data_IF_426914162923
#
_entry.id   IF_426914162923
#
_cell.length_a   1.000
_cell.length_b   1.000
_cell.length_c   1.000
_cell.angle_alpha   90.00
_cell.angle_beta   90.00
_cell.angle_gamma   90.00
#
_symmetry.space_group_name_H-M   'P 1'
#
loop_
_entity.id
_entity.type
_entity.pdbx_description
1 polymer ?
#
# COMPACT_ATOMS: atom_id res chain seq x y z
N UNK A 1 -8.25 -12.22 14.92
CA UNK A 1 -8.29 -11.07 14.60
C UNK A 1 -7.87 -10.12 14.66
N UNK A 2 -6.21 -10.24 15.38
CA UNK A 2 -5.49 -9.23 15.26
C UNK A 2 -4.92 -9.01 14.01
N UNK A 3 -4.50 -9.70 13.27
CA UNK A 3 -4.38 -9.73 11.81
C UNK A 3 -4.94 -8.39 10.83
N UNK A 4 -6.12 -7.91 10.89
CA UNK A 4 -7.02 -6.74 10.09
C UNK A 4 -6.14 -5.64 10.32
N UNK A 5 -5.95 -5.45 11.64
CA UNK A 5 -4.72 -4.03 12.08
C UNK A 5 -3.46 -4.10 11.69
N UNK A 6 -3.04 -5.16 11.66
CA UNK A 6 -1.61 -4.97 11.25
C UNK A 6 -2.03 -4.96 9.79
N UNK A 7 -2.78 -5.76 8.76
CA UNK A 7 -2.58 -5.56 7.28
C UNK A 7 -3.20 -3.81 7.04
N UNK A 8 -3.70 -3.44 7.89
CA UNK A 8 -4.92 -2.40 7.43
C UNK A 8 -3.26 -1.22 8.00
N UNK A 9 -2.80 -1.48 8.53
CA UNK A 9 -1.25 -0.67 9.01
C UNK A 9 -0.57 -0.30 7.51
N UNK A 10 -0.11 -1.57 7.04
CA UNK A 10 0.93 -2.13 6.04
C UNK A 10 0.21 -1.48 4.78
N UNK A 11 -0.70 -0.77 4.82
CA UNK A 11 -1.70 -0.75 3.22
C UNK A 11 -2.01 0.60 3.92
N UNK A 12 -1.83 1.32 4.85
CA UNK A 12 -2.39 2.31 5.36
C UNK A 12 -1.38 3.72 4.30
N UNK A 13 -1.85 4.52 3.54
CA UNK A 13 -1.27 5.41 3.04
C UNK A 13 -2.03 6.80 3.19
N UNK A 14 -1.25 7.89 3.07
CA UNK A 14 -1.63 9.48 3.06
C UNK A 14 -2.80 9.81 2.20
N UNK A 15 -2.99 8.53 1.27
CA UNK A 15 -4.54 8.98 0.13
C UNK A 15 -5.45 7.91 0.48
N UNK A 16 -5.21 6.68 1.40
CA UNK A 16 -6.26 5.77 1.85
C UNK A 16 -6.69 6.20 2.99
N UNK A 17 -8.11 6.16 2.74
CA UNK A 17 -8.69 6.31 4.67
C UNK A 17 -9.16 4.98 5.16
N UNK A 18 -7.82 4.80 5.90
CA UNK A 18 -8.22 2.96 6.53
C UNK A 18 -9.08 3.19 7.58
N UNK A 19 -9.21 4.33 8.35
CA UNK A 19 -10.14 4.17 9.36
C UNK A 19 -11.64 4.20 9.11
N UNK A 20 -11.91 4.60 7.63
CA UNK A 20 -13.65 4.42 7.41
C UNK A 20 -13.95 2.69 7.34
N UNK A 21 -15.25 2.77 7.92
CA UNK A 21 -15.74 1.41 8.04
C UNK A 21 -16.33 0.40 6.97
N UNK A 22 -16.25 1.21 5.79
CA UNK A 22 -16.43 0.74 5.00
C UNK A 22 -15.33 -0.12 4.50
N UNK A 23 -13.90 0.97 4.35
CA UNK A 23 -12.92 0.28 4.13
C UNK A 23 -12.72 -1.20 4.77
N UNK A 24 -12.75 -0.95 6.50
CA UNK A 24 -12.30 -2.35 7.02
C UNK A 24 -13.12 -3.41 6.61
N UNK A 25 -14.80 -3.15 6.89
CA UNK A 25 -15.88 -4.19 6.17
C UNK A 25 -15.06 -4.79 4.95
N UNK A 26 -14.68 -4.34 3.68
CA UNK A 26 -13.97 -4.69 2.52
C UNK A 26 -13.06 -5.35 2.90
N UNK A 27 -11.71 -5.35 3.49
CA UNK A 27 -10.44 -5.81 3.63
C UNK A 27 -10.90 -6.83 4.56
N UNK A 28 -12.04 -6.90 5.58
CA UNK A 28 -12.39 -8.01 6.37
C UNK A 28 -12.65 -8.95 5.13
N UNK A 29 -13.84 -8.79 4.15
CA UNK A 29 -14.77 -9.82 3.44
C UNK A 29 -13.55 -10.22 2.04
N UNK A 30 -12.93 -9.05 1.51
CA UNK A 30 -11.38 -10.07 1.14
C UNK A 30 -10.44 -10.85 1.86
N UNK A 31 -10.18 -10.50 3.42
CA UNK A 31 -9.24 -11.29 3.81
C UNK A 31 -10.06 -12.78 3.96
N UNK A 32 -11.15 -12.79 4.38
CA UNK A 32 -11.81 -14.51 4.74
C UNK A 32 -11.90 -15.00 2.90
N UNK A 33 -11.93 -14.53 1.90
CA UNK A 33 -12.29 -14.73 1.11
C UNK A 33 -11.14 -15.11 -0.22
N UNK A 34 -9.93 -14.79 0.58
CA UNK A 34 -8.15 -14.92 0.48
C UNK A 34 -7.79 -16.14 0.18
N UNK A 35 -7.74 -17.08 -1.56
CA UNK A 35 -7.61 -18.45 -1.10
C UNK A 35 -5.89 -18.52 -1.40
N UNK A 36 -5.59 -19.39 -0.94
CA UNK A 36 -4.08 -19.56 0.01
C UNK A 36 -3.16 -20.03 -0.96
N UNK A 37 -3.82 -20.31 -2.67
CA UNK A 37 -3.08 -20.46 -3.86
C UNK A 37 -2.67 -19.07 -4.83
N UNK A 38 -3.45 -17.97 -4.51
CA UNK A 38 -2.98 -17.41 -5.14
C UNK A 38 -2.07 -15.81 -4.33
N UNK A 39 -1.80 -15.17 -5.34
CA UNK A 39 -0.82 -13.71 -4.85
C UNK A 39 -1.97 -13.06 -5.43
N UNK A 40 -2.47 -11.86 -4.35
CA UNK A 40 -3.38 -10.94 -4.88
C UNK A 40 -2.33 -9.48 -5.42
N UNK A 41 -2.71 -8.65 -6.22
CA UNK A 41 -2.00 -7.67 -6.31
C UNK A 41 -2.79 -6.77 -5.94
N UNK A 42 -2.34 -5.60 -5.01
CA UNK A 42 -3.04 -4.19 -4.80
C UNK A 42 -2.32 -3.14 -5.22
N UNK A 43 -2.98 -2.54 -6.29
CA UNK A 43 -2.48 -1.16 -6.58
C UNK A 43 -3.39 -0.04 -6.25
N UNK A 44 -2.56 1.30 -5.55
CA UNK A 44 -3.28 2.05 -5.01
C UNK A 44 -3.42 3.13 -6.66
N UNK A 45 -4.34 4.35 -6.34
CA UNK A 45 -4.32 5.48 -7.23
C UNK A 45 -3.61 6.43 -7.58
N UNK A 46 -1.78 5.50 -6.72
CA UNK A 46 -0.06 6.52 -7.20
C UNK A 46 0.53 5.34 -7.83
N UNK A 47 -0.10 4.31 -8.27
CA UNK A 47 0.83 2.93 -8.85
C UNK A 47 1.68 2.67 -7.67
N UNK A 48 1.49 2.57 -6.77
CA UNK A 48 1.89 1.82 -5.30
C UNK A 48 1.59 0.12 -5.64
N UNK A 49 2.60 -0.35 -5.66
CA UNK A 49 1.80 -1.98 -5.50
C UNK A 49 2.19 -2.62 -4.51
N UNK A 50 1.34 -3.54 -4.15
CA UNK A 50 1.44 -4.62 -2.66
C UNK A 50 1.05 -6.27 -3.55
N UNK A 51 1.80 -6.95 -3.23
CA UNK A 51 1.55 -8.51 -3.42
C UNK A 51 0.79 -8.57 -1.75
N UNK A 52 -0.08 -9.49 -1.84
CA UNK A 52 -0.92 -10.07 -0.70
C UNK A 52 -1.06 -11.05 -0.80
N UNK A 53 -0.62 -12.26 -0.09
CA UNK A 53 -0.93 -14.13 0.17
C UNK A 53 -0.81 -14.38 1.45
N UNK A 54 -2.08 -15.33 1.21
CA UNK A 54 -2.25 -16.52 2.25
C UNK A 54 -1.88 -17.40 2.58
N UNK A 55 -0.95 -17.85 3.60
CA UNK A 55 0.11 -19.19 3.85
C UNK A 55 -0.81 -19.83 4.38
N UNK A 56 -2.03 -20.76 4.26
CA UNK A 56 -2.41 -21.86 4.93
C UNK A 56 -1.58 -22.68 6.20
N UNK A 57 -0.57 -22.82 6.31
CA UNK A 57 0.39 -23.10 7.16
C UNK A 57 0.49 -22.73 8.62
N UNK A 58 0.32 -21.46 8.38
CA UNK A 58 0.62 -20.78 9.56
C UNK A 58 -0.33 -19.50 9.36
N UNK A 59 -1.97 -19.96 8.92
CA UNK A 59 -2.87 -19.02 9.01
C UNK A 59 -2.66 -17.36 8.81
N UNK A 60 -1.68 -17.24 8.51
CA UNK A 60 -0.60 -15.81 8.05
C UNK A 60 -0.88 -15.20 6.71
N UNK A 61 -1.32 -13.51 7.01
CA UNK A 61 -0.97 -13.10 5.72
C UNK A 61 0.62 -12.49 5.85
N UNK A 62 0.79 -12.75 4.12
CA UNK A 62 1.55 -11.60 3.90
C UNK A 62 1.77 -11.06 2.83
N UNK A 63 2.47 -9.82 3.26
CA UNK A 63 2.48 -8.35 2.33
C UNK A 63 3.65 -8.30 2.41
N UNK A 64 4.03 -8.43 0.31
CA UNK A 64 4.90 -7.34 0.17
C UNK A 64 4.99 -6.06 -0.72
N UNK A 65 5.83 -5.24 -0.01
CA UNK A 65 5.58 -3.65 -0.59
C UNK A 65 5.69 -2.58 0.67
N UNK A 66 5.73 -1.38 0.33
CA UNK A 66 5.46 -1.12 -0.95
C UNK A 66 6.26 -0.91 -2.00
N UNK A 67 6.33 -1.57 -2.87
CA UNK A 67 6.87 -0.70 -4.09
C UNK A 67 6.52 -0.10 -5.80
N UNK A 68 7.01 0.69 -6.29
CA UNK A 68 7.04 0.89 -7.80
C UNK A 68 7.52 -0.05 -8.73
N UNK A 69 7.34 0.01 -9.85
CA UNK A 69 7.98 -0.70 -10.84
C UNK A 69 9.18 0.50 -11.42
N UNK A 70 8.39 1.58 -11.35
CA UNK A 70 9.37 2.69 -11.99
C UNK A 70 9.36 3.71 -10.89
N UNK A 71 10.39 4.72 -10.67
CA UNK A 71 10.40 5.93 -9.75
C UNK A 71 9.97 6.93 -10.96
N UNK A 72 8.62 7.63 -10.41
CA UNK A 72 8.37 8.20 -11.48
C UNK A 72 8.99 9.87 -11.34
N UNK A 73 8.90 9.98 -12.22
CA UNK A 73 9.73 11.83 -12.21
C UNK A 73 9.09 12.65 -12.12
N UNK A 74 9.63 13.81 -11.52
CA UNK A 74 8.63 15.23 -11.11
C UNK A 74 7.66 15.39 -11.98
N UNK A 75 7.68 15.19 -13.13
CA UNK A 75 6.36 15.87 -14.22
C UNK A 75 5.30 14.31 -13.60
N UNK A 76 5.53 13.21 -13.77
CA UNK A 76 4.87 12.55 -13.33
C UNK A 76 3.96 12.27 -11.71
N UNK A 77 4.58 12.73 -10.87
CA UNK A 77 4.38 13.24 -9.74
C UNK A 77 3.30 14.09 -9.59
N UNK A 78 3.61 15.37 -10.35
CA UNK A 78 2.97 16.29 -10.14
C UNK A 78 1.27 16.23 -11.09
N UNK A 79 1.68 15.18 -12.08
CA UNK A 79 0.12 14.98 -12.80
C UNK A 79 -0.92 13.84 -11.75
N UNK A 80 0.17 12.67 -10.71
CA UNK A 80 -0.60 12.16 -9.83
C UNK A 80 -1.16 13.32 -8.32
N UNK A 81 -0.36 13.85 -8.46
CA UNK A 81 -0.62 14.70 -7.32
C UNK A 81 -2.43 15.88 -7.38
N UNK A 82 -2.33 16.12 -8.76
CA UNK A 82 -3.29 16.77 -9.23
C UNK A 82 -4.48 16.23 -10.03
N UNK A 83 -4.26 14.29 -10.09
CA UNK A 83 -5.33 13.62 -10.11
C UNK A 83 -5.88 13.27 -8.97
N UNK A 84 -5.58 13.11 -7.69
CA UNK A 84 -6.16 13.15 -7.06
C UNK A 84 -6.68 14.34 -5.78
N UNK A 85 -6.26 15.54 -6.38
CA UNK A 85 -6.99 16.82 -6.12
C UNK A 85 -5.86 17.72 -5.20
N UNK A 86 -5.04 17.10 -4.97
CA UNK A 86 -3.72 17.53 -4.06
C UNK A 86 -3.62 18.62 -4.21
N UNK A 87 -3.52 19.93 -3.38
CA UNK A 87 -3.55 21.31 -3.76
C UNK A 87 -1.44 20.85 -3.76
N UNK A 88 -0.75 21.71 -5.03
CA UNK A 88 1.24 21.36 -4.41
C UNK A 88 1.48 22.84 -3.95
N UNK A 89 1.63 22.50 -2.61
CA UNK A 89 2.18 24.01 -1.62
C UNK A 89 3.53 23.68 -2.25
N UNK A 90 4.27 24.97 -2.60
CA UNK A 90 5.50 25.37 -3.44
C UNK A 90 6.72 24.95 -1.59
N UNK A 91 6.49 23.89 -1.19
CA UNK A 91 7.15 23.22 -0.09
C UNK A 91 7.34 21.71 0.16
N UNK A 92 6.73 21.03 -0.93
CA UNK A 92 7.20 19.76 -0.94
C UNK A 92 8.08 19.44 -2.22
N UNK A 93 9.21 20.14 -1.32
CA UNK A 93 10.75 19.11 -1.84
C UNK A 93 10.19 17.57 -1.54
N UNK A 94 10.16 17.23 -2.92
CA UNK A 94 10.21 15.45 -1.98
C UNK A 94 11.98 15.25 -2.16
N UNK A 95 11.83 15.51 -0.28
CA UNK A 95 13.53 14.89 -0.27
C UNK A 95 12.86 13.39 -0.68
N UNK A 96 13.54 12.74 -1.25
CA UNK A 96 13.23 11.19 -1.73
C UNK A 96 13.87 10.47 -0.23
N UNK A 97 12.31 10.09 0.81
CA UNK A 97 13.33 8.80 1.50
C UNK A 97 14.05 8.42 0.63
N UNK A 98 15.51 8.29 0.81
CA UNK A 98 16.31 7.21 0.78
C UNK A 98 15.77 5.98 1.07
N UNK A 99 15.69 4.90 0.17
CA UNK A 99 17.35 3.91 0.06
C UNK A 99 18.17 4.26 1.72
N UNK A 100 16.86 4.18 2.20
CA UNK A 100 17.75 3.58 3.82
C UNK A 100 17.74 2.25 3.12
N UNK A 101 19.17 2.07 2.87
CA UNK A 101 19.70 0.57 3.05
C UNK A 101 19.83 0.35 4.47
N UNK A 102 18.59 -0.83 4.57
CA UNK A 102 18.31 -1.60 5.83
C UNK A 102 19.31 -2.64 5.11
N UNK A 103 20.81 -2.59 5.72
CA UNK A 103 21.45 -3.70 5.72
C UNK A 103 20.73 -4.26 6.53
N UNK A 104 20.40 -6.19 5.50
CA UNK A 104 20.00 -7.05 6.97
C UNK A 104 21.55 -7.81 7.37
N UNK A 105 21.17 -7.94 8.68
CA UNK A 105 22.33 -8.60 9.58
C UNK A 105 21.15 -9.10 10.36
#
# INVERSE_FOLDING_TARGET
MDDLKGISNHIKSPFTNTSRKQFKNELKHFIVNMGSNKIYHYTNVFDVNFLIFKFKKYKQIYIIGPYMEQRPNERRCNELLQQANIKISKQCSFVPASCANIPFK
#
